data_IF_109148100647
#
_entry.id   IF_109148100647
#
_cell.length_a   1.000
_cell.length_b   1.000
_cell.length_c   1.000
_cell.angle_alpha   90.00
_cell.angle_beta   90.00
_cell.angle_gamma   90.00
#
_symmetry.space_group_name_H-M   'P 1'
#
loop_
_entity.id
_entity.type
_entity.pdbx_description
1 polymer ?
#
# COMPACT_ATOMS: atom_id res chain seq x y z
N UNK A 1 4.65 -3.34 0.30
CA UNK A 1 4.96 -4.61 0.76
C UNK A 1 6.33 -4.37 1.51
N UNK A 2 7.57 -3.80 0.81
CA UNK A 2 8.79 -3.65 1.38
C UNK A 2 8.61 -3.30 2.53
N UNK A 3 8.14 -2.23 2.85
CA UNK A 3 8.56 -1.33 4.12
C UNK A 3 7.97 -2.40 5.29
N UNK A 4 6.46 -2.58 4.98
CA UNK A 4 5.71 -3.42 5.96
C UNK A 4 6.27 -4.98 6.19
N UNK A 5 6.93 -5.55 5.51
CA UNK A 5 7.13 -7.01 5.28
C UNK A 5 8.16 -7.06 5.31
N UNK A 6 9.66 -6.77 4.99
CA UNK A 6 10.61 -6.83 4.56
C UNK A 6 11.20 -6.75 5.90
N UNK A 7 12.03 -7.76 6.65
CA UNK A 7 13.13 -7.46 7.92
C UNK A 7 13.88 -6.60 8.02
N UNK A 8 13.99 -6.16 6.73
CA UNK A 8 15.25 -4.85 6.83
C UNK A 8 14.58 -3.78 7.51
N UNK A 9 13.13 -3.79 7.59
CA UNK A 9 12.42 -2.37 7.50
C UNK A 9 11.78 -2.72 8.85
N UNK A 10 12.35 -3.34 9.76
CA UNK A 10 11.90 -3.50 11.38
C UNK A 10 12.30 -2.56 12.24
N UNK A 11 12.16 -1.48 12.88
CA UNK A 11 12.09 -0.48 13.75
C UNK A 11 13.33 -1.17 14.47
N UNK A 12 14.56 -0.46 14.50
CA UNK A 12 15.76 -0.57 15.27
C UNK A 12 16.53 0.59 15.30
N UNK A 13 17.68 0.21 16.59
CA UNK A 13 18.79 1.43 16.72
C UNK A 13 19.50 2.21 15.63
N UNK A 14 19.73 0.63 14.47
CA UNK A 14 20.37 0.72 13.32
C UNK A 14 19.36 1.07 12.18
N UNK A 15 18.01 0.98 12.50
CA UNK A 15 16.53 1.66 11.63
C UNK A 15 15.45 1.94 12.08
N UNK A 16 16.14 3.12 12.33
CA UNK A 16 15.00 4.48 13.93
C UNK A 16 13.81 4.46 12.60
N UNK A 17 13.76 4.83 11.20
CA UNK A 17 12.92 4.62 10.21
C UNK A 17 11.92 4.19 9.57
N UNK A 18 12.26 2.13 10.17
CA UNK A 18 11.65 1.39 9.70
C UNK A 18 10.10 1.39 10.28
N UNK A 19 9.49 0.49 9.58
CA UNK A 19 7.46 0.86 9.89
C UNK A 19 7.24 -0.52 9.81
N UNK A 20 7.65 -1.74 9.76
CA UNK A 20 7.36 -2.95 10.31
C UNK A 20 7.22 -3.23 11.03
N UNK A 21 6.21 -2.54 12.23
CA UNK A 21 6.14 -2.78 13.70
C UNK A 21 5.34 -4.08 13.77
N UNK A 22 4.53 -4.97 13.05
CA UNK A 22 4.51 -6.33 13.16
C UNK A 22 6.30 -7.06 13.61
N UNK A 23 7.08 -6.55 13.34
CA UNK A 23 8.55 -7.17 13.43
C UNK A 23 8.24 -8.50 12.15
N UNK A 24 7.92 -8.81 11.39
CA UNK A 24 7.37 -9.67 10.35
C UNK A 24 8.90 -10.22 10.08
N UNK A 25 9.04 -10.89 10.28
CA UNK A 25 10.51 -11.63 9.65
C UNK A 25 10.26 -13.47 9.02
N UNK A 26 10.26 -12.90 8.30
CA UNK A 26 10.54 -14.75 7.39
C UNK A 26 11.37 -14.78 6.03
N UNK A 27 12.49 -14.92 5.79
CA UNK A 27 13.60 -15.10 4.89
C UNK A 27 13.09 -15.41 3.51
N UNK A 28 12.11 -16.29 3.16
CA UNK A 28 11.58 -16.41 2.15
C UNK A 28 10.69 -15.01 2.08
N UNK A 29 9.68 -15.28 2.18
CA UNK A 29 8.95 -13.45 2.01
C UNK A 29 9.92 -11.81 1.64
N UNK A 30 11.43 -12.10 2.35
CA UNK A 30 11.98 -11.26 1.97
C UNK A 30 12.91 -11.24 0.85
N UNK A 31 12.74 -12.28 0.42
CA UNK A 31 13.66 -13.14 -1.05
C UNK A 31 12.70 -12.90 -1.85
N UNK A 32 11.24 -12.93 -2.09
CA UNK A 32 10.22 -12.56 -2.73
C UNK A 32 9.99 -10.85 -2.73
N UNK A 33 9.56 -10.37 -2.23
CA UNK A 33 10.28 -9.28 -2.00
C UNK A 33 10.91 -8.18 -2.57
N UNK A 34 12.29 -9.03 -2.53
CA UNK A 34 13.67 -8.55 -2.97
C UNK A 34 13.53 -8.21 -4.83
N UNK A 35 13.44 -9.85 -5.04
CA UNK A 35 12.92 -10.13 -6.84
C UNK A 35 11.89 -9.01 -7.21
N UNK A 36 10.71 -9.25 -6.62
CA UNK A 36 10.03 -8.47 -7.02
C UNK A 36 10.16 -7.08 -7.38
N UNK A 37 10.56 -6.50 -6.28
CA UNK A 37 11.51 -4.87 -6.37
C UNK A 37 12.16 -5.01 -7.87
N UNK A 38 12.77 -5.88 -8.41
CA UNK A 38 13.54 -5.67 -9.54
C UNK A 38 12.93 -6.40 -10.96
N UNK A 39 12.21 -7.05 -11.07
CA UNK A 39 11.14 -7.30 -11.90
C UNK A 39 10.22 -6.26 -12.66
N UNK A 40 10.60 -5.61 -13.67
CA UNK A 40 9.42 -4.82 -14.82
C UNK A 40 8.99 -5.27 -15.63
N UNK A 41 8.87 -6.71 -15.72
CA UNK A 41 7.61 -7.33 -16.36
C UNK A 41 5.96 -7.35 -15.28
N UNK A 42 4.89 -6.38 -15.08
CA UNK A 42 3.59 -6.23 -14.59
C UNK A 42 3.12 -7.92 -14.22
N UNK A 43 3.02 -8.85 -14.77
CA UNK A 43 2.22 -9.99 -14.79
C UNK A 43 3.19 -10.43 -13.59
N UNK A 44 4.26 -10.63 -14.34
CA UNK A 44 5.80 -11.43 -13.13
C UNK A 44 5.64 -10.84 -11.83
N UNK A 45 5.72 -9.17 -11.75
CA UNK A 45 6.30 -8.38 -10.84
C UNK A 45 4.56 -8.80 -9.64
N UNK A 46 3.80 -8.71 -10.40
CA UNK A 46 2.00 -9.03 -9.36
C UNK A 46 2.10 -10.58 -8.60
N UNK A 47 2.76 -11.60 -9.38
CA UNK A 47 2.70 -13.10 -9.31
C UNK A 47 3.62 -13.09 -8.09
N UNK A 48 4.44 -13.08 -7.70
CA UNK A 48 5.97 -12.72 -6.86
C UNK A 48 4.89 -11.41 -5.42
N UNK A 49 4.47 -10.69 -5.84
CA UNK A 49 3.77 -9.62 -4.67
C UNK A 49 2.80 -10.28 -4.40
N UNK A 50 1.49 -11.54 -5.12
CA UNK A 50 0.79 -12.13 -4.28
C UNK A 50 1.28 -13.40 -3.39
N UNK A 51 2.46 -13.79 -3.79
CA UNK A 51 3.34 -15.02 -3.32
C UNK A 51 3.53 -14.28 -1.84
N UNK A 52 4.21 -13.41 -1.57
CA UNK A 52 4.65 -13.09 -0.75
C UNK A 52 3.63 -12.37 0.66
N UNK A 53 2.42 -11.58 -0.35
CA UNK A 53 0.81 -11.45 0.46
C UNK A 53 0.15 -12.50 1.15
N UNK A 54 0.76 -13.71 0.34
CA UNK A 54 0.05 -15.17 0.86
C UNK A 54 0.81 -15.89 2.05
N UNK A 55 1.90 -15.46 2.24
CA UNK A 55 2.86 -15.98 3.14
C UNK A 55 2.17 -14.90 4.27
N UNK A 56 2.77 -13.58 4.26
CA UNK A 56 2.32 -12.58 4.89
C UNK A 56 0.62 -13.03 5.74
N UNK A 57 0.04 -13.79 4.89
CA UNK A 57 -1.41 -13.75 6.00
C UNK A 57 -1.50 -15.20 6.26
N UNK A 58 -0.95 -16.30 5.56
CA UNK A 58 -1.17 -17.21 6.74
C UNK A 58 0.05 -17.35 7.31
N UNK A 59 0.94 -16.43 8.00
CA UNK A 59 1.99 -16.33 8.98
C UNK A 59 1.31 -15.65 10.31
N UNK A 60 0.09 -15.17 9.78
CA UNK A 60 -0.92 -14.10 10.84
C UNK A 60 0.26 -12.96 11.13
N UNK A 61 0.84 -12.66 9.70
CA UNK A 61 1.42 -10.96 10.47
C UNK A 61 1.01 -10.39 11.37
N UNK A 62 -0.34 -9.67 10.23
CA UNK A 62 -1.38 -9.14 10.50
C UNK A 62 -2.88 -9.78 10.63
N UNK A 63 -3.77 -9.07 11.32
CA UNK A 63 -5.69 -9.70 11.97
C UNK A 63 -6.03 -8.25 11.20
N UNK A 64 -5.96 -8.73 9.56
CA UNK A 64 -6.75 -7.79 8.58
C UNK A 64 -8.44 -7.57 8.87
N UNK A 65 -8.98 -6.55 9.45
CA UNK A 65 -10.16 -6.45 9.36
C UNK A 65 -11.53 -6.02 8.20
N UNK A 66 -10.91 -5.04 7.96
CA UNK A 66 -11.54 -4.64 7.07
C UNK A 66 -11.31 -3.33 5.69
N UNK A 67 -11.25 -2.97 4.72
CA UNK A 67 -10.85 -1.71 4.34
C UNK A 67 -11.74 -0.39 4.46
N UNK A 68 -11.43 0.27 4.97
CA UNK A 68 -11.98 1.33 5.27
C UNK A 68 -12.99 2.56 4.06
N UNK A 69 -14.02 2.52 4.00
CA UNK A 69 -14.51 3.69 2.51
C UNK A 69 -14.25 5.01 3.42
N UNK A 70 -14.04 6.14 2.13
CA UNK A 70 -13.55 7.00 2.04
C UNK A 70 -14.84 8.10 1.66
N UNK A 71 -15.42 8.75 3.07
CA UNK A 71 -16.41 9.37 2.68
C UNK A 71 -16.00 10.41 2.29
N UNK A 72 -16.34 11.76 1.27
CA UNK A 72 -15.67 12.81 0.62
C UNK A 72 -17.64 13.66 0.13
N UNK A 73 -17.63 14.65 0.78
CA UNK A 73 -18.66 15.26 0.18
C UNK A 73 -18.21 17.31 0.09
N UNK A 74 -19.08 17.70 -0.85
CA UNK A 74 -18.90 19.04 -1.76
C UNK A 74 -20.15 18.92 -2.38
N UNK A 75 -20.06 20.41 -2.94
CA UNK A 75 -21.58 21.07 -3.04
C UNK A 75 -21.90 20.66 -4.20
N UNK A 76 -23.01 20.10 -4.49
CA UNK A 76 -23.68 20.12 -6.29
C UNK A 76 -23.48 21.36 -6.97
N UNK A 77 -22.90 22.61 -6.87
CA UNK A 77 -22.39 22.82 -8.24
C UNK A 77 -20.93 22.48 -8.32
N UNK A 78 -20.52 21.84 -7.24
CA UNK A 78 -18.85 21.41 -7.95
C UNK A 78 -18.82 20.35 -8.83
N UNK A 79 -18.24 20.06 -9.57
CA UNK A 79 -18.45 19.30 -11.06
C UNK A 79 -16.69 19.32 -11.27
N UNK A 80 -16.72 18.04 -11.92
CA UNK A 80 -15.03 17.51 -12.07
C UNK A 80 -14.38 16.47 -11.24
N UNK A 81 -15.26 16.88 -10.23
CA UNK A 81 -14.21 16.20 -9.05
C UNK A 81 -14.15 14.51 -9.18
N UNK A 82 -13.27 13.52 -9.32
CA UNK A 82 -13.31 12.18 -9.25
C UNK A 82 -12.87 11.84 -8.18
N UNK A 83 -13.14 11.11 -7.19
CA UNK A 83 -12.62 10.31 -6.21
C UNK A 83 -11.33 9.12 -6.43
N UNK A 84 -10.47 9.37 -5.62
CA UNK A 84 -9.51 8.46 -5.53
C UNK A 84 -9.33 7.68 -3.63
N UNK A 85 -9.50 6.92 -3.98
CA UNK A 85 -8.54 5.88 -3.16
C UNK A 85 -7.64 6.24 -1.87
N UNK A 86 -6.79 7.43 -2.28
CA UNK A 86 -5.32 8.00 -1.60
C UNK A 86 -6.17 9.30 -1.16
N UNK A 87 -5.44 9.38 -0.10
CA UNK A 87 -5.88 10.27 1.09
C UNK A 87 -5.28 11.83 0.27
N UNK A 88 -6.06 12.06 -0.81
CA UNK A 88 -5.73 13.88 -1.61
C UNK A 88 -6.98 13.37 -2.47
N UNK A 89 -7.90 14.20 -1.75
CA UNK A 89 -8.82 15.13 -2.63
C UNK A 89 -9.07 16.06 -3.34
N UNK A 90 -8.10 16.60 -3.88
CA UNK A 90 -7.53 17.45 -4.76
C UNK A 90 -6.44 16.81 -5.49
N UNK A 91 -6.25 15.79 -6.24
CA UNK A 91 -5.65 14.88 -7.01
C UNK A 91 -6.18 15.54 -8.73
N UNK A 92 -7.00 15.60 -8.91
CA UNK A 92 -7.68 16.46 -10.20
C UNK A 92 -8.29 17.61 -9.90
N UNK A 93 -7.80 18.36 -8.89
CA UNK A 93 -8.12 19.75 -9.00
C UNK A 93 -8.07 20.54 -10.17
N UNK A 94 -7.30 19.93 -11.25
CA UNK A 94 -7.48 21.08 -12.47
C UNK A 94 -8.36 20.67 -13.40
N UNK A 95 -9.11 20.00 -13.12
CA UNK A 95 -10.69 19.51 -13.87
C UNK A 95 -11.88 19.99 -12.97
N UNK A 96 -11.53 20.53 -11.76
CA UNK A 96 -12.93 21.19 -11.08
C UNK A 96 -13.28 22.55 -11.69
N UNK A 97 -14.55 22.63 -11.45
CA UNK A 97 -15.54 23.74 -12.09
C UNK A 97 -16.55 24.09 -11.37
N UNK A 98 -17.44 25.09 -11.21
CA UNK A 98 -18.32 25.59 -10.91
C UNK A 98 -19.42 26.11 -11.83
N UNK A 99 -20.87 24.39 -11.39
CA UNK A 99 -21.92 24.97 -12.27
C UNK A 99 -22.36 26.63 -12.29
N UNK A 100 -23.36 27.39 -12.82
CA UNK A 100 -23.85 28.52 -12.64
C UNK A 100 -25.25 28.07 -11.59
#
# INVERSE_FOLDING_TARGET
>A
MFNYFDSKSIPSPDNQGGINYSRWNDPQTDQVIEKAGTIPDWPQRKDLYCQAAQRVAEGASHIYLYQRFDLDSYRDRMQGWIPNGWNNDGWNAYDWWVSK
#
